data_IF_311911469683
#
_entry.id   IF_311911469683
#
_cell.length_a   1.000
_cell.length_b   1.000
_cell.length_c   1.000
_cell.angle_alpha   90.00
_cell.angle_beta   90.00
_cell.angle_gamma   90.00
#
_symmetry.space_group_name_H-M   'P 1'
#
loop_
_entity.id
_entity.type
_entity.pdbx_description
1 polymer ?
#
# COMPACT_ATOMS: atom_id res chain seq x y z
N UNK A 1 -3.70 9.96 45.35
CA UNK A 1 -3.95 8.92 44.50
C UNK A 1 -5.25 9.33 44.22
N UNK A 2 -5.10 9.71 42.31
CA UNK A 2 -5.67 10.00 41.34
C UNK A 2 -5.93 8.89 40.70
N UNK A 3 -6.97 7.80 39.67
CA UNK A 3 -6.99 7.42 39.31
C UNK A 3 -6.93 7.93 37.91
N UNK A 4 -6.09 7.04 36.65
CA UNK A 4 -6.30 7.49 35.73
C UNK A 4 -7.17 6.51 35.17
N UNK A 5 -8.30 7.44 34.26
CA UNK A 5 -9.09 6.71 33.22
C UNK A 5 -8.81 6.59 31.65
N UNK A 6 -8.14 5.69 31.78
CA UNK A 6 -7.66 4.89 30.57
C UNK A 6 -9.38 5.00 29.96
N UNK A 7 -9.41 6.14 28.75
CA UNK A 7 -10.69 6.42 28.19
C UNK A 7 -10.03 4.88 26.96
N UNK A 8 -11.33 3.67 27.18
CA UNK A 8 -11.57 2.68 26.24
C UNK A 8 -12.27 3.20 24.80
N UNK A 9 -10.81 3.06 23.43
CA UNK A 9 -11.01 3.26 22.59
C UNK A 9 -12.30 2.53 22.46
N UNK A 10 -13.42 3.36 21.21
CA UNK A 10 -14.12 2.51 20.84
C UNK A 10 -13.77 1.75 19.49
N UNK A 11 -14.34 0.09 19.99
CA UNK A 11 -14.01 -0.92 19.28
C UNK A 11 -15.08 -0.46 17.83
N UNK A 12 -14.41 -0.57 16.58
CA UNK A 12 -15.50 -0.06 15.23
C UNK A 12 -16.06 -1.47 15.31
N UNK A 13 -17.68 -1.37 15.50
CA UNK A 13 -17.93 -3.03 14.84
C UNK A 13 -17.74 -2.90 13.61
N UNK A 14 -17.80 -4.33 13.18
CA UNK A 14 -17.82 -5.15 11.92
C UNK A 14 -18.71 -4.78 11.18
N UNK A 15 -18.41 -4.94 9.67
CA UNK A 15 -19.92 -4.63 9.18
C UNK A 15 -20.01 -6.26 8.48
N UNK A 16 -21.50 -7.06 7.97
CA UNK A 16 -21.50 -8.05 8.01
C UNK A 16 -20.07 -8.65 7.01
N UNK A 17 -20.22 -8.01 5.83
CA UNK A 17 -19.22 -8.50 5.00
C UNK A 17 -17.78 -8.77 5.65
N UNK A 18 -17.32 -7.94 6.28
CA UNK A 18 -16.24 -7.80 7.38
C UNK A 18 -15.91 -9.21 8.06
N UNK A 19 -17.04 -9.52 9.11
CA UNK A 19 -17.19 -10.77 9.93
C UNK A 19 -17.55 -11.78 9.19
N UNK A 20 -17.87 -11.70 8.22
CA UNK A 20 -17.85 -13.14 7.64
C UNK A 20 -16.93 -13.46 6.81
N UNK A 21 -15.74 -12.49 6.03
CA UNK A 21 -14.29 -12.70 5.30
C UNK A 21 -13.59 -13.31 6.19
N UNK A 22 -13.65 -12.98 7.68
CA UNK A 22 -12.70 -12.67 8.51
C UNK A 22 -13.19 -14.47 9.25
N UNK A 23 -13.95 -14.51 9.84
CA UNK A 23 -14.25 -15.78 10.09
C UNK A 23 -14.15 -16.70 9.08
N UNK A 24 -14.35 -16.66 8.09
CA UNK A 24 -14.39 -17.89 7.01
C UNK A 24 -12.91 -17.64 6.62
N UNK A 25 -11.67 -16.67 6.76
CA UNK A 25 -10.04 -17.30 6.38
C UNK A 25 -9.54 -17.39 8.18
N UNK A 26 -9.87 -17.32 9.20
CA UNK A 26 -10.07 -17.42 10.57
C UNK A 26 -9.82 -19.48 10.33
N UNK A 27 -11.19 -19.71 10.18
CA UNK A 27 -11.47 -21.38 9.80
C UNK A 27 -10.97 -22.24 8.96
N UNK A 28 -10.87 -21.37 7.62
CA UNK A 28 -10.03 -21.88 6.73
C UNK A 28 -8.54 -22.12 6.97
N UNK A 29 -7.90 -21.52 7.59
CA UNK A 29 -6.49 -21.69 8.23
C UNK A 29 -6.48 -22.99 9.30
N UNK A 30 -7.35 -22.55 10.18
CA UNK A 30 -7.31 -24.24 11.34
C UNK A 30 -7.76 -25.45 10.30
N UNK A 31 -8.71 -25.30 9.28
CA UNK A 31 -9.66 -26.54 9.35
C UNK A 31 -9.39 -26.89 7.51
N UNK A 32 -8.84 -26.26 6.58
CA UNK A 32 -8.53 -26.11 5.23
C UNK A 32 -9.95 -26.18 4.40
N UNK A 33 -11.03 -25.54 5.48
CA UNK A 33 -12.58 -25.37 4.78
C UNK A 33 -12.97 -24.30 5.40
N UNK A 34 -13.64 -23.68 4.23
CA UNK A 34 -14.66 -22.33 4.59
C UNK A 34 -15.75 -22.89 5.14
N UNK A 35 -16.65 -21.15 5.55
CA UNK A 35 -17.49 -21.85 6.27
C UNK A 35 -18.61 -22.52 5.30
N UNK A 36 -19.19 -23.63 6.66
CA UNK A 36 -20.43 -24.28 5.29
C UNK A 36 -21.73 -22.81 5.59
N UNK A 37 -22.90 -23.63 4.84
CA UNK A 37 -23.97 -22.56 4.49
C UNK A 37 -24.48 -22.91 6.10
N UNK A 38 -24.74 -23.63 7.24
CA UNK A 38 -25.21 -23.63 8.00
C UNK A 38 -24.37 -22.58 9.49
N UNK A 39 -23.22 -22.52 9.39
CA UNK A 39 -22.68 -21.67 9.94
C UNK A 39 -22.71 -20.09 9.43
N UNK A 40 -22.52 -19.79 8.19
CA UNK A 40 -22.72 -19.12 7.66
C UNK A 40 -24.11 -17.61 8.07
N UNK A 41 -25.11 -19.19 8.05
CA UNK A 41 -26.31 -18.24 8.83
C UNK A 41 -26.56 -18.38 10.08
N UNK A 42 -26.15 -19.06 11.06
CA UNK A 42 -25.89 -19.58 11.99
C UNK A 42 -25.17 -17.86 12.52
N UNK A 43 -23.87 -17.24 11.85
CA UNK A 43 -22.73 -16.38 11.96
C UNK A 43 -23.89 -14.86 11.54
N UNK A 44 -24.79 -14.76 10.97
CA UNK A 44 -25.78 -13.76 10.49
C UNK A 44 -26.88 -13.36 11.55
N UNK A 45 -27.59 -14.94 11.55
CA UNK A 45 -28.19 -14.71 12.58
C UNK A 45 -27.69 -14.13 14.07
N UNK A 46 -26.69 -14.39 14.59
CA UNK A 46 -26.11 -13.33 15.55
C UNK A 46 -25.79 -12.22 15.47
N UNK A 47 -25.13 -11.74 14.32
CA UNK A 47 -24.97 -10.29 13.17
C UNK A 47 -26.33 -9.57 13.35
N UNK A 48 -27.60 -10.14 13.45
CA UNK A 48 -28.81 -9.49 13.15
C UNK A 48 -29.22 -9.67 14.67
N UNK A 49 -28.73 -10.24 15.56
CA UNK A 49 -29.15 -10.18 16.86
C UNK A 49 -30.42 -11.11 17.09
N UNK A 50 -30.63 -11.83 16.39
CA UNK A 50 -31.13 -13.25 16.90
C UNK A 50 -30.98 -14.04 17.52
N UNK A 51 -31.90 -15.06 18.36
CA UNK A 51 -32.31 -15.95 19.57
C UNK A 51 -31.58 -17.06 18.58
N UNK A 52 -31.29 -17.96 19.14
CA UNK A 52 -30.75 -19.47 18.48
C UNK A 52 -32.41 -20.43 18.40
N UNK A 53 -33.59 -20.09 18.91
CA UNK A 53 -34.77 -20.35 18.58
C UNK A 53 -35.27 -19.66 17.72
N UNK A 54 -34.91 -18.47 17.06
CA UNK A 54 -35.71 -17.66 16.20
C UNK A 54 -35.15 -18.46 14.59
N UNK A 55 -33.72 -18.70 15.20
CA UNK A 55 -32.65 -19.21 13.61
C UNK A 55 -32.89 -20.65 13.77
N UNK A 56 -33.59 -21.14 14.43
CA UNK A 56 -34.21 -23.07 14.44
C UNK A 56 -35.01 -22.94 13.46
N UNK A 57 -36.39 -21.79 13.53
CA UNK A 57 -38.08 -22.00 13.02
C UNK A 57 -36.91 -21.64 11.83
N UNK A 58 -36.22 -20.60 11.42
CA UNK A 58 -35.63 -20.19 10.11
C UNK A 58 -35.21 -21.08 9.28
N UNK A 59 -34.12 -22.02 9.20
CA UNK A 59 -33.54 -23.67 8.93
C UNK A 59 -34.25 -24.42 9.18
N UNK A 60 -35.24 -24.79 10.07
CA UNK A 60 -35.93 -25.95 9.80
C UNK A 60 -35.09 -26.72 10.59
N UNK A 61 -34.68 -26.65 11.60
CA UNK A 61 -33.55 -27.46 12.25
C UNK A 61 -33.81 -26.72 14.13
N UNK A 62 -33.13 -28.41 14.64
CA UNK A 62 -33.21 -28.29 15.97
C UNK A 62 -32.64 -27.15 16.47
N UNK A 63 -33.11 -26.66 18.02
CA UNK A 63 -32.38 -25.68 18.64
C UNK A 63 -30.82 -26.03 19.20
N UNK A 64 -30.86 -27.51 19.18
CA UNK A 64 -29.72 -27.69 19.94
C UNK A 64 -28.77 -28.35 18.71
N UNK A 65 -28.91 -28.90 17.96
CA UNK A 65 -27.93 -28.92 16.89
C UNK A 65 -27.35 -27.63 16.39
N UNK A 66 -27.95 -26.58 16.41
CA UNK A 66 -27.52 -25.01 15.84
C UNK A 66 -26.84 -24.59 17.13
N UNK A 67 -26.98 -24.94 18.27
CA UNK A 67 -25.92 -24.50 19.30
C UNK A 67 -24.95 -25.45 19.51
N UNK A 68 -25.13 -26.95 18.78
CA UNK A 68 -23.54 -27.53 18.89
C UNK A 68 -23.03 -27.07 17.39
N UNK A 69 -23.38 -26.65 16.68
CA UNK A 69 -22.59 -26.15 15.44
C UNK A 69 -22.14 -24.95 15.87
N UNK A 70 -22.87 -23.54 16.21
CA UNK A 70 -22.48 -22.52 17.12
C UNK A 70 -20.71 -22.62 17.87
N UNK A 71 -21.41 -24.03 19.20
CA UNK A 71 -20.11 -24.50 19.78
C UNK A 71 -18.67 -24.60 19.40
N UNK A 72 -18.89 -25.22 18.17
CA UNK A 72 -17.57 -25.95 17.81
C UNK A 72 -17.08 -25.44 16.60
N UNK A 73 -18.14 -23.97 16.14
CA UNK A 73 -17.09 -22.84 14.95
C UNK A 73 -16.60 -21.94 16.12
N UNK A 74 -16.96 -21.68 17.25
CA UNK A 74 -16.49 -20.44 18.70
C UNK A 74 -15.15 -21.36 19.42
N UNK A 75 -15.01 -23.14 19.39
CA UNK A 75 -14.08 -23.36 19.89
C UNK A 75 -12.92 -23.21 18.92
N UNK A 76 -13.04 -22.97 17.44
CA UNK A 76 -12.07 -22.89 16.28
C UNK A 76 -11.44 -21.30 16.63
N UNK A 77 -12.86 -20.59 16.77
CA UNK A 77 -12.65 -19.22 16.71
C UNK A 77 -11.94 -18.77 18.05
N UNK A 78 -12.10 -19.48 19.09
CA UNK A 78 -11.63 -19.05 19.96
C UNK A 78 -10.25 -19.70 19.89
N UNK A 79 -9.11 -20.76 19.30
CA UNK A 79 -8.43 -21.32 19.49
C UNK A 79 -7.72 -20.53 18.72
N UNK A 80 -8.26 -19.77 17.50
CA UNK A 80 -7.22 -18.95 16.27
C UNK A 80 -6.94 -17.50 17.09
N UNK A 81 -8.04 -17.06 17.38
CA UNK A 81 -8.02 -15.74 18.11
C UNK A 81 -7.15 -15.45 19.43
N UNK A 82 -6.95 -16.58 20.18
CA UNK A 82 -6.40 -16.64 22.11
C UNK A 82 -7.66 -16.17 22.74
N UNK A 83 -8.78 -15.37 22.52
CA UNK A 83 -10.07 -14.86 23.29
C UNK A 83 -11.10 -16.35 23.79
N UNK A 84 -11.39 -16.47 24.46
CA UNK A 84 -12.57 -17.34 24.73
C UNK A 84 -13.78 -16.49 23.86
N UNK A 85 -14.11 -17.18 22.50
CA UNK A 85 -15.71 -16.81 21.72
C UNK A 85 -16.29 -17.08 22.35
N UNK A 86 -17.60 -16.39 22.79
CA UNK A 86 -18.84 -17.09 22.80
C UNK A 86 -20.03 -15.91 21.99
N UNK A 87 -21.28 -16.57 22.49
CA UNK A 87 -22.49 -15.61 21.42
C UNK A 87 -21.88 -14.09 21.76
N UNK A 88 -22.16 -14.09 22.95
CA UNK A 88 -22.45 -12.32 23.36
C UNK A 88 -21.17 -11.44 23.54
N UNK A 89 -20.24 -11.89 23.18
CA UNK A 89 -19.05 -10.98 22.78
C UNK A 89 -18.11 -11.98 21.30
N UNK A 90 -18.65 -12.20 20.25
CA UNK A 90 -18.04 -12.89 19.09
C UNK A 90 -17.72 -11.15 17.85
N UNK A 91 -18.92 -10.66 17.84
CA UNK A 91 -18.62 -9.47 17.24
C UNK A 91 -17.45 -8.76 17.82
N UNK A 92 -17.26 -8.49 19.01
CA UNK A 92 -16.50 -7.24 19.85
C UNK A 92 -14.90 -8.11 20.13
N UNK A 93 -15.12 -9.56 20.18
CA UNK A 93 -13.68 -10.12 20.31
C UNK A 93 -13.18 -9.97 18.47
N UNK A 94 -13.81 -10.78 17.41
CA UNK A 94 -13.51 -10.51 16.43
C UNK A 94 -13.33 -8.72 15.66
N UNK A 95 -13.89 -8.20 16.44
CA UNK A 95 -13.46 -6.76 16.25
C UNK A 95 -11.76 -6.45 16.51
N UNK A 96 -12.13 -6.92 18.10
CA UNK A 96 -10.48 -6.52 18.44
C UNK A 96 -9.63 -7.45 17.98
N UNK A 97 -10.30 -8.25 17.49
CA UNK A 97 -8.67 -9.20 16.56
C UNK A 97 -8.51 -8.92 14.87
N UNK A 98 -9.31 -8.37 14.50
CA UNK A 98 -9.02 -7.54 13.39
C UNK A 98 -8.22 -6.28 13.71
N UNK A 99 -8.64 -6.01 14.48
CA UNK A 99 -7.81 -4.14 14.99
C UNK A 99 -6.11 -4.84 15.39
N UNK A 100 -6.49 -5.93 15.93
CA UNK A 100 -4.70 -6.69 16.13
C UNK A 100 -4.17 -7.49 15.34
N UNK A 101 -4.89 -7.92 14.08
CA UNK A 101 -4.16 -9.15 13.72
C UNK A 101 -3.80 -8.31 12.13
N UNK A 102 -3.93 -6.85 11.95
CA UNK A 102 -3.10 -6.79 10.49
C UNK A 102 -1.59 -6.44 10.85
N UNK A 103 -0.92 -7.60 11.21
CA UNK A 103 0.56 -7.62 10.46
C UNK A 103 1.05 -9.09 10.35
N UNK A 104 0.93 -9.82 8.97
CA UNK A 104 1.54 -10.92 8.62
C UNK A 104 2.61 -10.44 7.25
N UNK A 105 3.95 -10.82 7.36
CA UNK A 105 4.98 -10.75 6.27
C UNK A 105 4.16 -12.06 5.47
N UNK A 106 5.08 -11.85 4.27
CA UNK A 106 4.66 -12.82 2.85
C UNK A 106 5.07 -14.20 3.25
N UNK A 107 5.29 -14.42 4.67
CA UNK A 107 5.86 -15.99 4.51
C UNK A 107 5.13 -16.56 5.97
N UNK A 108 4.02 -15.84 6.17
CA UNK A 108 3.25 -16.52 7.32
C UNK A 108 4.20 -16.93 8.71
N UNK A 109 5.03 -16.06 9.15
CA UNK A 109 5.59 -15.96 10.58
C UNK A 109 4.85 -14.96 11.59
N UNK A 110 4.48 -15.61 13.03
CA UNK A 110 4.54 -14.48 13.80
C UNK A 110 5.41 -13.13 14.09
N UNK A 111 4.90 -12.06 13.51
CA UNK A 111 6.08 -10.93 14.27
C UNK A 111 5.58 -10.92 15.54
N UNK A 112 6.61 -10.62 16.47
CA UNK A 112 6.53 -10.20 18.03
C UNK A 112 5.77 -8.98 18.18
N UNK A 113 4.72 -8.41 18.60
CA UNK A 113 4.49 -7.24 18.74
C UNK A 113 5.51 -6.51 19.69
N UNK A 114 6.53 -5.67 18.77
CA UNK A 114 6.76 -4.44 19.89
C UNK A 114 5.85 -3.55 20.12
N UNK A 115 5.36 -3.17 21.63
CA UNK A 115 4.52 -2.26 22.05
C UNK A 115 4.16 -1.27 21.00
N UNK A 116 2.58 -1.16 20.85
CA UNK A 116 2.42 -0.02 19.79
C UNK A 116 2.58 1.36 20.51
N UNK A 117 3.78 1.35 21.76
CA UNK A 117 3.95 2.63 22.31
C UNK A 117 5.10 3.60 21.24
N UNK A 118 4.36 4.82 20.46
CA UNK A 118 5.46 5.58 19.73
C UNK A 118 5.46 6.88 20.63
N UNK A 119 7.50 6.98 21.09
CA UNK A 119 7.64 8.43 21.95
C UNK A 119 7.90 9.52 20.73
N UNK A 120 6.79 10.18 21.11
CA UNK A 120 6.97 11.57 19.92
C UNK A 120 8.24 12.25 20.66
N UNK A 121 9.09 12.13 19.69
CA UNK A 121 10.40 13.37 20.33
C UNK A 121 10.83 14.77 19.48
N UNK A 122 10.12 15.60 19.70
CA UNK A 122 10.44 16.90 18.99
C UNK A 122 11.43 17.42 19.53
N UNK A 123 12.41 17.95 18.91
CA UNK A 123 13.86 18.16 18.78
C UNK A 123 13.83 19.80 17.70
N UNK A 124 14.12 20.91 18.05
CA UNK A 124 14.63 22.03 17.63
C UNK A 124 15.69 22.01 17.12
N UNK A 125 16.47 22.04 16.06
CA UNK A 125 17.67 22.04 15.46
C UNK A 125 17.46 23.43 14.37
N UNK A 126 19.16 24.38 15.00
CA UNK A 126 18.94 24.93 13.61
C UNK A 126 19.15 24.36 12.11
N UNK A 127 17.69 25.25 11.30
CA UNK A 127 17.60 24.36 9.88
C UNK A 127 18.65 24.23 9.24
N UNK A 128 19.68 25.24 8.85
CA UNK A 128 20.62 25.36 7.90
C UNK A 128 21.64 24.56 7.27
N UNK A 129 21.80 23.72 8.31
CA UNK A 129 23.12 22.82 8.61
C UNK A 129 22.78 21.35 8.58
N UNK A 130 21.57 20.60 8.51
CA UNK A 130 20.48 19.30 8.46
C UNK A 130 20.94 18.15 7.64
N UNK A 131 22.58 18.06 7.40
CA UNK A 131 22.53 16.62 6.40
C UNK A 131 22.39 15.66 6.84
N UNK A 132 22.13 14.64 5.67
CA UNK A 132 21.62 13.29 6.41
C UNK A 132 22.93 12.57 7.25
N UNK A 133 24.30 12.61 7.32
CA UNK A 133 25.06 12.40 8.10
C UNK A 133 24.87 12.71 9.95
N UNK A 134 24.90 13.99 9.77
CA UNK A 134 24.42 14.75 11.28
C UNK A 134 23.06 14.31 11.50
N UNK A 135 22.01 13.86 10.89
CA UNK A 135 20.94 13.09 11.39
C UNK A 135 21.49 11.74 11.85
N UNK A 136 21.86 11.21 11.19
CA UNK A 136 22.00 9.70 11.95
C UNK A 136 23.15 9.76 12.47
N UNK A 137 23.81 10.74 13.08
CA UNK A 137 24.84 10.86 14.22
C UNK A 137 23.89 11.16 15.53
N UNK A 138 22.74 12.15 15.02
CA UNK A 138 21.80 12.70 16.07
C UNK A 138 20.83 11.11 16.54
N UNK A 139 20.70 10.03 15.44
CA UNK A 139 19.67 9.27 15.94
C UNK A 139 20.72 8.00 16.59
N UNK A 140 21.68 8.10 16.32
CA UNK A 140 23.21 7.34 16.78
C UNK A 140 23.44 7.75 18.48
N UNK A 141 23.26 9.10 18.66
CA UNK A 141 23.27 9.57 19.95
C UNK A 141 21.98 9.31 20.76
N UNK A 142 20.45 9.60 20.13
CA UNK A 142 19.41 8.65 20.77
C UNK A 142 19.30 7.62 21.48
N UNK A 143 20.06 6.93 20.57
CA UNK A 143 20.18 5.14 20.96
C UNK A 143 20.82 5.37 22.13
N UNK A 144 21.84 5.82 22.26
CA UNK A 144 22.90 5.80 22.92
C UNK A 144 22.38 6.53 24.26
N UNK A 145 21.82 7.77 24.53
CA UNK A 145 21.05 8.24 25.84
C UNK A 145 20.17 7.17 26.54
N UNK A 146 19.21 6.65 25.19
CA UNK A 146 17.63 5.20 25.69
C UNK A 146 19.15 4.49 26.10
N UNK A 147 20.17 3.83 25.78
CA UNK A 147 20.62 2.29 25.96
C UNK A 147 19.93 1.81 25.40
N UNK A 148 19.35 2.08 23.94
CA UNK A 148 19.03 1.42 23.39
C UNK A 148 18.76 1.22 22.03
N UNK A 149 19.88 0.60 21.08
CA UNK A 149 19.56 -0.09 19.80
C UNK A 149 18.73 0.33 18.81
N UNK A 150 17.92 -0.27 19.31
CA UNK A 150 16.37 -0.94 18.57
C UNK A 150 15.63 0.31 18.57
N UNK A 151 16.47 1.60 19.02
CA UNK A 151 15.24 2.81 18.78
C UNK A 151 15.02 2.92 17.12
N UNK A 152 14.42 3.80 16.77
CA UNK A 152 14.37 4.07 15.30
C UNK A 152 13.78 5.26 14.76
N UNK A 153 13.84 5.81 14.38
CA UNK A 153 12.97 7.25 13.81
C UNK A 153 12.14 6.28 12.40
N UNK A 154 10.64 6.56 12.92
CA UNK A 154 9.86 5.93 12.13
C UNK A 154 9.28 7.45 10.73
N UNK A 155 9.20 8.32 11.62
CA UNK A 155 8.61 9.75 10.41
C UNK A 155 9.90 10.87 10.72
N UNK A 156 10.18 11.65 10.16
CA UNK A 156 11.13 12.52 10.32
C UNK A 156 10.06 14.39 9.37
N UNK A 157 10.12 15.22 10.15
CA UNK A 157 9.12 16.85 9.40
C UNK A 157 10.28 17.56 9.53
N UNK A 158 10.97 17.58 8.46
CA UNK A 158 11.82 19.37 8.24
C UNK A 158 11.33 20.02 8.73
N UNK A 159 12.32 21.63 9.45
CA UNK A 159 12.25 22.59 10.48
C UNK A 159 12.99 21.98 11.87
N UNK A 160 11.79 22.50 12.52
CA UNK A 160 11.90 21.66 14.27
C UNK A 160 11.80 20.06 14.05
N UNK A 161 13.23 19.46 13.84
CA UNK A 161 12.96 18.18 13.58
C UNK A 161 12.12 17.22 14.57
N UNK A 162 11.05 16.79 14.09
CA UNK A 162 10.22 16.09 15.18
C UNK A 162 10.52 14.28 14.78
N UNK A 163 10.41 13.78 15.36
CA UNK A 163 11.05 12.40 15.30
C UNK A 163 9.86 11.74 16.24
N UNK A 164 9.22 10.73 15.67
CA UNK A 164 8.82 9.56 15.93
C UNK A 164 9.57 8.50 16.44
N UNK A 165 9.29 8.18 17.55
CA UNK A 165 10.49 6.80 17.99
C UNK A 165 9.74 5.30 18.23
N UNK A 166 10.10 4.44 17.58
CA UNK A 166 10.15 3.06 17.80
C UNK A 166 11.27 2.30 18.59
N UNK A 167 11.08 1.78 19.37
CA UNK A 167 12.18 1.14 20.27
C UNK A 167 11.30 -0.31 21.01
N UNK A 168 12.47 0.05 21.88
CA UNK A 168 11.72 -1.04 23.18
C UNK A 168 11.44 -0.38 24.15
N UNK A 169 10.68 -0.97 25.05
CA UNK A 169 9.44 0.01 25.71
C UNK A 169 10.55 0.58 27.01
N UNK A 170 11.50 -0.38 27.68
CA UNK A 170 12.59 0.50 28.47
C UNK A 170 13.17 1.90 28.02
N UNK A 171 13.59 1.55 26.31
CA UNK A 171 14.60 2.55 25.98
C UNK A 171 13.98 3.62 25.79
N UNK A 172 12.36 3.85 25.26
CA UNK A 172 11.35 5.28 24.71
C UNK A 172 11.09 5.45 26.41
N UNK A 173 10.30 4.91 27.58
CA UNK A 173 10.64 5.36 28.79
C UNK A 173 11.60 5.47 29.25
N UNK A 174 12.75 5.40 29.20
CA UNK A 174 13.96 6.33 29.45
C UNK A 174 13.93 7.61 28.70
N UNK A 175 13.67 7.96 27.53
CA UNK A 175 13.84 9.30 27.10
C UNK A 175 12.42 9.94 27.40
N UNK A 176 11.61 9.31 28.08
CA UNK A 176 10.23 10.12 28.59
C UNK A 176 10.57 10.47 30.13
N UNK A 177 11.39 9.90 31.08
CA UNK A 177 11.65 9.76 32.05
C UNK A 177 12.80 10.99 31.97
N UNK A 178 13.61 11.31 31.23
CA UNK A 178 15.24 11.66 31.00
C UNK A 178 14.77 13.15 30.65
N UNK A 179 13.74 12.91 29.96
CA UNK A 179 13.31 14.60 29.65
C UNK A 179 11.93 15.31 30.56
N UNK A 180 11.28 14.87 31.40
CA UNK A 180 10.69 15.30 32.78
C UNK A 180 11.55 15.45 33.45
N UNK A 181 12.10 14.78 33.87
CA UNK A 181 13.58 15.10 35.21
C UNK A 181 14.34 16.78 34.35
N UNK A 182 14.33 17.13 33.27
CA UNK A 182 14.85 17.95 32.46
C UNK A 182 16.60 17.34 32.20
N UNK A 183 16.84 16.04 32.34
CA UNK A 183 18.57 15.77 32.30
C UNK A 183 18.50 15.41 30.70
N UNK A 184 17.33 15.27 29.69
CA UNK A 184 17.52 14.68 28.50
C UNK A 184 18.30 15.87 27.83
N UNK A 185 17.80 17.06 27.81
CA UNK A 185 18.44 18.46 27.63
C UNK A 185 20.20 18.23 27.75
N UNK A 186 20.69 17.99 28.76
CA UNK A 186 21.93 18.31 29.51
C UNK A 186 22.58 17.06 28.74
N UNK A 187 21.76 15.70 29.00
CA UNK A 187 22.97 14.39 27.71
C UNK A 187 22.92 14.99 26.43
N UNK A 188 21.89 16.06 25.96
CA UNK A 188 21.93 15.70 24.99
C UNK A 188 23.40 16.77 24.09
N UNK A 189 23.33 17.51 25.07
CA UNK A 189 24.67 18.64 25.23
C UNK A 189 25.85 18.13 25.42
N UNK A 190 26.17 17.38 26.48
CA UNK A 190 27.60 16.66 26.51
C UNK A 190 27.29 15.82 25.84
N UNK A 191 26.73 14.79 25.26
CA UNK A 191 27.38 13.41 24.48
C UNK A 191 27.21 13.26 22.65
N UNK A 192 26.88 15.57 22.47
CA UNK A 192 26.93 15.58 21.04
C UNK A 192 28.73 15.31 20.36
N UNK A 193 28.66 15.30 19.43
CA UNK A 193 29.90 16.15 18.69
C UNK A 193 29.86 17.40 18.28
N UNK A 194 31.11 18.18 17.79
CA UNK A 194 31.15 19.27 17.72
C UNK A 194 29.90 19.78 16.38
N UNK A 195 30.13 18.75 15.60
CA UNK A 195 29.51 18.77 13.88
C UNK A 195 28.02 18.85 14.27
N UNK A 196 27.55 18.27 15.44
CA UNK A 196 25.94 18.92 15.67
C UNK A 196 25.50 19.88 16.08
N UNK A 197 24.61 20.79 15.32
CA UNK A 197 23.90 22.06 15.51
C UNK A 197 23.37 21.72 17.07
N UNK A 198 23.04 22.94 17.78
CA UNK A 198 22.30 22.71 18.94
C UNK A 198 20.89 22.20 18.72
N UNK A 199 20.50 21.47 19.84
CA UNK A 199 19.80 20.71 19.82
C UNK A 199 18.52 20.90 20.86
N UNK A 200 17.47 21.34 20.70
CA UNK A 200 16.79 22.09 22.01
C UNK A 200 15.31 20.88 21.68
N UNK A 201 15.34 20.13 23.41
CA UNK A 201 13.97 19.39 23.23
C UNK A 201 13.03 19.78 23.55
N UNK A 202 11.62 19.98 22.70
CA UNK A 202 10.44 20.47 23.68
C UNK A 202 9.37 19.74 23.59
N UNK A 203 9.53 18.48 23.38
CA UNK A 203 8.52 17.41 23.72
C UNK A 203 9.27 16.01 24.13
N UNK A 204 8.74 15.38 24.67
CA UNK A 204 9.04 13.63 24.34
C UNK A 204 8.12 12.80 25.31
N UNK A 205 6.71 12.49 24.85
CA UNK A 205 5.47 11.94 25.32
C UNK A 205 4.94 10.52 24.47
N UNK A 206 4.78 10.19 25.24
CA UNK A 206 4.15 8.72 24.56
C UNK A 206 2.71 9.04 24.17
N UNK A 207 2.67 8.71 22.46
CA UNK A 207 1.06 8.87 21.96
C UNK A 207 0.55 7.87 21.44
N UNK A 208 -1.08 7.83 22.05
CA UNK A 208 -1.49 6.38 21.73
C UNK A 208 -2.32 6.60 20.51
N UNK A 209 -2.37 7.66 19.49
CA UNK A 209 -2.56 7.42 18.61
C UNK A 209 -2.00 8.09 16.90
N UNK A 210 -1.05 7.16 16.91
CA UNK A 210 -0.53 6.51 16.11
C UNK A 210 -1.05 6.61 14.74
N UNK A 211 -1.99 5.62 14.61
CA UNK A 211 -2.46 5.88 13.00
C UNK A 211 -3.40 7.05 12.87
N UNK A 212 -3.71 7.58 13.96
CA UNK A 212 -4.55 9.13 13.21
C UNK A 212 -3.96 10.25 13.30
N UNK A 213 -2.88 10.42 13.87
CA UNK A 213 -1.37 11.18 13.99
C UNK A 213 -0.47 11.07 12.99
N UNK A 214 -0.29 10.03 12.85
CA UNK A 214 0.59 9.62 11.38
C UNK A 214 -0.13 9.63 10.15
N UNK A 215 -1.06 9.79 10.11
CA UNK A 215 -1.88 9.86 9.35
C UNK A 215 -1.95 11.56 8.27
N UNK A 216 -2.81 11.62 9.25
CA UNK A 216 -3.09 13.43 9.04
C UNK A 216 -2.43 14.51 9.38
N UNK A 217 -1.37 13.80 10.24
CA UNK A 217 0.28 15.51 10.10
C UNK A 217 1.02 14.59 8.83
N UNK A 218 1.22 13.75 8.60
CA UNK A 218 1.84 12.77 7.34
C UNK A 218 1.11 13.76 6.43
N UNK A 219 -0.11 13.81 5.86
CA UNK A 219 -0.85 14.06 4.93
C UNK A 219 -0.69 16.02 4.70
N UNK A 220 -0.45 16.47 6.16
CA UNK A 220 -0.68 17.77 6.35
C UNK A 220 1.02 18.42 5.66
N UNK A 221 2.31 17.17 6.34
CA UNK A 221 3.44 17.33 6.08
C UNK A 221 3.99 17.41 4.44
N UNK A 222 2.88 16.43 3.73
CA UNK A 222 3.38 16.08 2.33
C UNK A 222 2.80 17.73 1.11
N UNK A 223 1.29 18.19 1.96
CA UNK A 223 0.45 19.21 1.35
C UNK A 223 1.38 20.24 1.66
N UNK A 224 2.24 20.45 2.42
CA UNK A 224 3.19 21.22 3.03
C UNK A 224 4.43 21.78 2.54
N UNK A 225 5.16 20.61 2.20
CA UNK A 225 6.29 20.03 1.46
C UNK A 225 7.34 19.98 2.40
N UNK A 226 7.27 19.46 4.00
CA UNK A 226 8.01 19.80 4.69
C UNK A 226 8.36 18.15 5.10
N UNK A 227 8.31 17.39 4.01
CA UNK A 227 8.53 16.31 4.17
C UNK A 227 9.80 15.94 4.15
N UNK A 228 10.53 14.64 4.39
CA UNK A 228 11.94 14.29 3.87
C UNK A 228 11.60 13.20 2.57
N UNK A 229 12.61 13.26 1.40
CA UNK A 229 12.08 12.44 0.54
C UNK A 229 12.54 10.90 0.70
N UNK A 230 13.08 10.33 1.57
CA UNK A 230 13.63 9.04 1.89
C UNK A 230 12.95 8.40 3.35
N UNK A 231 11.66 9.22 3.57
CA UNK A 231 11.19 8.37 4.84
C UNK A 231 9.43 8.12 4.65
N UNK A 232 9.23 7.78 3.15
CA UNK A 232 7.36 7.53 2.91
C UNK A 232 7.38 6.14 3.14
N UNK A 233 8.20 4.95 3.31
CA UNK A 233 8.02 3.69 3.16
C UNK A 233 6.74 3.29 3.91
N UNK A 234 5.91 2.03 3.26
CA UNK A 234 4.95 1.28 4.36
C UNK A 234 4.05 1.87 5.02
N UNK A 235 3.60 3.74 4.59
CA UNK A 235 2.88 4.65 5.07
C UNK A 235 1.21 4.07 4.53
N UNK A 236 0.48 4.49 4.88
CA UNK A 236 -0.77 4.73 5.27
C UNK A 236 -1.56 6.00 5.09
N UNK A 237 -1.57 6.11 3.55
CA UNK A 237 -2.27 7.20 2.78
C UNK A 237 -3.64 6.96 1.68
N UNK A 238 -4.14 6.21 3.03
CA UNK A 238 -4.91 5.46 1.61
C UNK A 238 -6.36 6.82 1.97
N UNK A 239 -6.76 6.98 0.51
CA UNK A 239 -7.98 8.10 0.53
C UNK A 239 -7.20 9.55 1.13
N UNK A 240 -6.10 9.62 1.12
CA UNK A 240 -5.87 10.88 1.69
C UNK A 240 -5.81 11.93 0.23
N UNK A 241 -6.05 13.29 0.00
CA UNK A 241 -6.33 14.26 -0.50
C UNK A 241 -4.67 14.77 -0.83
N UNK A 242 -4.00 14.26 -1.99
CA UNK A 242 -3.05 15.00 -1.85
C UNK A 242 -2.62 15.66 -3.54
N UNK A 243 -3.60 16.31 -3.75
CA UNK A 243 -4.16 16.70 -4.93
C UNK A 243 -2.95 18.03 -5.15
N UNK A 244 -2.03 18.29 -6.35
CA UNK A 244 -0.80 19.21 -6.71
C UNK A 244 0.55 18.82 -5.39
N UNK A 245 0.11 17.98 -4.91
CA UNK A 245 1.45 17.07 -4.09
C UNK A 245 2.79 17.13 -4.59
N UNK A 246 4.26 17.66 -3.99
CA UNK A 246 4.97 17.15 -4.17
C UNK A 246 5.68 16.14 -3.67
N UNK A 247 5.94 15.31 -4.28
CA UNK A 247 6.28 13.78 -3.66
C UNK A 247 7.52 13.34 -4.39
N UNK A 248 8.29 13.88 -5.61
CA UNK A 248 8.83 13.94 -6.18
C UNK A 248 10.44 12.90 -5.51
N UNK A 249 10.91 12.35 -6.19
CA UNK A 249 12.22 11.49 -5.65
C UNK A 249 12.08 10.70 -4.29
N UNK A 250 10.60 10.64 -3.67
CA UNK A 250 9.92 10.32 -2.41
C UNK A 250 10.23 8.92 -2.69
N UNK A 251 10.63 7.97 -1.34
CA UNK A 251 10.57 6.69 -1.22
C UNK A 251 9.11 6.42 -0.61
N UNK A 252 8.26 6.30 -1.59
CA UNK A 252 6.82 5.47 -1.30
C UNK A 252 6.94 3.87 -1.30
N UNK A 253 7.68 3.46 -0.84
CA UNK A 253 7.42 1.69 -1.75
C UNK A 253 6.43 0.99 -0.55
N UNK A 254 5.96 0.20 -1.26
CA UNK A 254 4.91 -0.87 -0.01
C UNK A 254 4.03 0.42 0.40
N UNK A 255 3.67 1.52 0.60
CA UNK A 255 2.97 2.34 0.86
C UNK A 255 1.33 1.98 0.68
N UNK A 256 0.84 2.28 1.60
CA UNK A 256 -1.23 2.45 0.79
C UNK A 256 -1.39 3.57 0.87
N UNK A 257 -2.06 3.64 -0.49
CA UNK A 257 -2.32 4.99 -1.50
C UNK A 257 -3.67 4.27 -1.60
N UNK A 258 -4.57 3.40 -1.46
CA UNK A 258 -5.21 2.79 -2.05
C UNK A 258 -6.47 3.83 -1.85
N UNK A 259 -7.27 4.60 -3.29
CA UNK A 259 -8.49 5.56 -2.81
C UNK A 259 -7.55 6.80 -2.93
N UNK A 260 -6.96 7.08 -2.57
CA UNK A 260 -5.80 8.60 -2.34
C UNK A 260 -6.26 9.56 -3.38
N UNK A 261 -6.70 10.53 -3.50
CA UNK A 261 -6.61 11.78 -4.20
C UNK A 261 -5.38 12.11 -4.91
N UNK A 262 -4.49 12.01 -5.82
CA UNK A 262 -3.04 12.58 -6.13
C UNK A 262 -3.07 13.10 -7.45
N UNK A 263 -4.43 13.63 -7.82
CA UNK A 263 -4.66 14.74 -9.13
C UNK A 263 -3.49 15.77 -9.33
N UNK A 264 -2.81 15.92 -10.62
CA UNK A 264 -2.03 16.72 -10.56
C UNK A 264 -0.62 16.50 -9.57
N UNK A 265 -1.03 15.32 -8.73
CA UNK A 265 0.91 15.16 -7.85
C UNK A 265 2.12 15.37 -8.99
N UNK A 266 3.44 16.11 -8.21
CA UNK A 266 4.71 15.49 -8.90
C UNK A 266 4.96 14.40 -8.09
N UNK A 267 5.16 13.40 -8.72
CA UNK A 267 5.64 12.03 -8.32
C UNK A 267 7.19 11.62 -9.13
N UNK A 268 7.45 12.82 -10.04
CA UNK A 268 9.00 12.30 -10.72
C UNK A 268 9.70 11.40 -10.28
N UNK A 269 10.61 10.79 -10.48
CA UNK A 269 11.23 9.78 -9.63
C UNK A 269 10.86 9.17 -9.03
N UNK A 270 9.41 9.37 -8.22
CA UNK A 270 9.20 8.19 -6.85
C UNK A 270 9.20 7.03 -6.96
N UNK A 271 10.11 6.30 -5.98
CA UNK A 271 9.97 5.41 -5.96
C UNK A 271 8.21 4.46 -5.02
N UNK A 272 7.74 4.07 -5.77
CA UNK A 272 6.00 3.16 -5.71
C UNK A 272 5.92 1.71 -5.39
N UNK A 273 7.34 0.90 -5.55
CA UNK A 273 7.17 -0.36 -6.04
C UNK A 273 6.63 -1.00 -4.92
N UNK A 274 5.91 -1.99 -4.96
CA UNK A 274 5.00 -2.92 -4.28
C UNK A 274 3.80 -1.85 -3.83
N UNK A 275 3.73 -0.59 -3.99
CA UNK A 275 2.47 -0.15 -2.76
C UNK A 275 1.36 -0.03 -3.96
N UNK A 276 -0.02 0.06 -3.03
CA UNK A 276 -0.97 0.07 -3.08
C UNK A 276 -1.99 0.88 -3.48
N UNK A 277 -2.06 1.17 -5.11
CA UNK A 277 -2.40 2.22 -5.48
C UNK A 277 -3.79 1.80 -6.04
N UNK A 278 -4.69 1.17 -5.09
CA UNK A 278 -6.16 0.61 -5.46
C UNK A 278 -7.02 1.70 -5.71
N UNK A 279 -7.72 1.90 -6.56
CA UNK A 279 -8.50 2.92 -6.70
C UNK A 279 -8.30 4.40 -6.99
N UNK A 280 -7.09 4.41 -6.83
CA UNK A 280 -6.60 5.91 -6.57
C UNK A 280 -6.96 6.90 -7.81
N UNK A 281 -7.21 7.99 -7.73
CA UNK A 281 -7.27 8.88 -8.65
C UNK A 281 -5.79 10.11 -8.89
N UNK A 282 -5.06 10.01 -9.60
CA UNK A 282 -3.96 10.03 -10.35
C UNK A 282 -3.97 11.06 -11.85
N UNK A 283 -4.97 11.39 -12.43
CA UNK A 283 -5.14 12.41 -13.36
C UNK A 283 -4.16 13.19 -13.18
N UNK A 284 -3.78 13.65 -14.54
CA UNK A 284 -2.69 14.12 -14.95
C UNK A 284 -1.86 14.49 -13.81
N UNK A 285 -1.22 13.32 -13.03
CA UNK A 285 0.03 13.50 -12.11
C UNK A 285 1.05 13.00 -12.71
N UNK A 286 2.01 13.83 -12.23
CA UNK A 286 3.64 13.66 -13.13
C UNK A 286 4.48 12.53 -12.66
N UNK A 287 4.16 11.08 -13.36
CA UNK A 287 5.09 10.20 -12.87
C UNK A 287 6.60 10.19 -13.80
N UNK A 288 6.82 10.66 -14.44
CA UNK A 288 8.30 10.61 -15.22
C UNK A 288 9.38 9.67 -14.45
N UNK A 289 9.90 8.62 -15.29
CA UNK A 289 10.86 8.26 -14.09
C UNK A 289 10.73 7.82 -13.22
N UNK A 290 9.35 7.43 -12.38
CA UNK A 290 8.63 6.58 -11.49
C UNK A 290 9.18 5.11 -11.11
N UNK A 291 9.10 4.98 -10.42
CA UNK A 291 9.25 3.31 -10.08
C UNK A 291 7.95 3.04 -9.21
N UNK A 292 7.17 2.15 -10.44
CA UNK A 292 6.12 1.67 -9.62
C UNK A 292 6.07 -0.64 -10.37
N UNK A 293 7.04 -0.89 -10.12
CA UNK A 293 7.04 -2.31 -9.92
C UNK A 293 6.41 -2.80 -8.95
N UNK A 294 5.96 -3.95 -9.57
CA UNK A 294 4.79 -4.53 -9.07
C UNK A 294 4.01 -3.83 -8.02
N UNK A 295 3.69 -2.69 -8.18
CA UNK A 295 2.31 -1.90 -7.72
C UNK A 295 0.99 -1.92 -7.95
N UNK A 296 0.32 -1.87 -7.07
CA UNK A 296 -1.12 -2.28 -7.70
C UNK A 296 -2.29 -1.35 -7.60
N UNK A 297 -2.33 -1.04 -8.98
CA UNK A 297 -3.12 0.01 -9.38
C UNK A 297 -4.47 -0.24 -10.17
N UNK A 298 -4.71 -1.59 -9.62
CA UNK A 298 -6.00 -1.67 -10.39
C UNK A 298 -6.97 -0.69 -10.00
N UNK A 299 -7.87 -0.63 -11.41
CA UNK A 299 -9.11 0.78 -11.07
C UNK A 299 -9.04 1.91 -10.55
N UNK A 300 -7.22 2.62 -10.78
CA UNK A 300 -6.82 3.41 -10.45
C UNK A 300 -7.10 4.09 -11.46
N UNK A 301 -7.11 5.76 -11.89
CA UNK A 301 -7.24 6.81 -12.51
C UNK A 301 -6.35 7.60 -13.21
N UNK A 302 -5.74 7.19 -14.24
CA UNK A 302 -4.00 7.97 -14.92
C UNK A 302 -4.36 8.37 -15.96
N UNK A 303 -5.81 9.32 -16.59
CA UNK A 303 -5.91 9.75 -17.28
C UNK A 303 -4.52 11.49 -17.55
N UNK A 304 -4.24 10.95 -18.47
CA UNK A 304 -3.56 12.27 -18.93
C UNK A 304 -2.12 12.02 -18.26
N UNK A 305 -2.03 11.65 -17.21
CA UNK A 305 -1.09 11.30 -16.26
C UNK A 305 0.57 11.30 -17.38
N UNK A 306 1.56 11.90 -16.86
CA UNK A 306 3.27 11.52 -17.39
C UNK A 306 3.66 10.71 -16.68
N UNK A 307 4.16 9.09 -17.77
CA UNK A 307 4.82 7.91 -17.12
C UNK A 307 5.81 8.08 -18.29
N UNK A 308 6.61 9.05 -18.98
CA UNK A 308 7.86 8.75 -19.23
C UNK A 308 8.81 8.45 -18.65
N UNK A 309 9.29 7.27 -19.08
CA UNK A 309 10.43 6.30 -18.58
C UNK A 309 9.91 5.54 -17.50
N UNK A 310 8.69 5.52 -16.93
CA UNK A 310 8.20 4.90 -15.76
C UNK A 310 8.29 3.62 -15.72
N UNK A 311 8.62 2.76 -14.28
CA UNK A 311 8.73 1.07 -15.03
C UNK A 311 7.88 0.61 -13.90
N UNK A 312 7.13 0.17 -14.70
CA UNK A 312 5.86 -0.57 -14.52
C UNK A 312 5.63 -1.95 -14.50
N UNK A 313 7.10 -2.53 -14.19
CA UNK A 313 7.30 -4.36 -14.72
C UNK A 313 6.65 -4.95 -13.52
N UNK A 314 5.62 -6.04 -14.27
CA UNK A 314 4.53 -6.77 -13.43
C UNK A 314 3.98 -5.87 -12.42
N UNK A 315 3.72 -4.69 -13.15
CA UNK A 315 2.70 -3.99 -11.86
C UNK A 315 1.17 -4.54 -12.06
N UNK A 316 0.48 -4.42 -11.82
CA UNK A 316 -1.35 -4.38 -11.77
C UNK A 316 -1.84 -3.37 -12.38
N UNK A 317 -2.36 -3.24 -14.07
CA UNK A 317 -2.84 -2.18 -13.83
C UNK A 317 -4.56 -2.57 -14.69
N UNK A 318 -4.84 -3.63 -14.14
CA UNK A 318 -6.33 -4.28 -14.53
C UNK A 318 -7.31 -3.52 -14.55
N UNK A 319 -8.25 -3.34 -15.42
CA UNK A 319 -9.01 -1.79 -15.24
C UNK A 319 -9.00 -0.51 -15.43
N UNK A 320 -7.95 -0.13 -15.39
CA UNK A 320 -7.19 1.09 -14.93
C UNK A 320 -7.42 2.54 -16.61
N UNK A 321 -7.87 3.21 -16.26
CA UNK A 321 -7.75 4.61 -17.12
C UNK A 321 -6.50 4.83 -17.30
N UNK A 322 -5.94 4.82 -18.65
CA UNK A 322 -4.50 5.53 -19.40
C UNK A 322 -4.97 6.22 -20.35
N UNK A 323 -6.44 6.88 -20.45
CA UNK A 323 -6.78 7.43 -21.60
C UNK A 323 -5.60 8.92 -21.68
N UNK A 324 -5.00 9.04 -22.80
CA UNK A 324 -4.41 10.06 -23.41
C UNK A 324 -3.41 10.28 -22.76
N UNK A 325 -2.47 8.99 -21.89
CA UNK A 325 -1.51 8.98 -21.12
C UNK A 325 -0.20 9.09 -22.04
N UNK A 326 0.49 9.71 -20.99
CA UNK A 326 2.06 10.09 -22.15
C UNK A 326 2.70 8.36 -21.44
N UNK A 327 2.83 7.16 -22.40
CA UNK A 327 3.74 6.06 -21.58
C UNK A 327 4.88 6.02 -22.75
N UNK A 328 5.28 6.94 -23.14
CA UNK A 328 6.64 6.74 -24.39
C UNK A 328 7.86 6.30 -23.34
N UNK A 329 8.58 5.14 -24.02
CA UNK A 329 9.78 4.47 -23.16
C UNK A 329 9.49 3.89 -21.64
N UNK A 330 8.53 3.77 -21.16
CA UNK A 330 7.86 3.28 -20.06
C UNK A 330 7.82 1.64 -20.55
N UNK A 331 8.80 1.32 -19.01
CA UNK A 331 8.68 -0.16 -18.96
C UNK A 331 7.38 -1.27 -18.45
N UNK A 332 6.46 -1.21 -19.11
CA UNK A 332 5.43 -2.31 -19.28
C UNK A 332 5.68 -3.94 -18.99
N UNK A 333 7.15 -4.37 -18.97
CA UNK A 333 6.93 -5.65 -19.41
C UNK A 333 6.44 -6.89 -17.94
N UNK A 334 5.89 -8.20 -18.33
CA UNK A 334 5.15 -8.28 -17.30
C UNK A 334 3.79 -7.65 -16.70
N UNK A 335 3.33 -6.68 -17.12
CA UNK A 335 2.25 -6.00 -16.48
C UNK A 335 1.28 -6.50 -17.22
N UNK A 336 -0.04 -6.61 -15.87
CA UNK A 336 -1.24 -6.93 -15.87
C UNK A 336 -2.54 -5.72 -16.50
N UNK A 337 -2.37 -5.37 -17.72
CA UNK A 337 -3.14 -4.20 -18.28
C UNK A 337 -4.31 -5.16 -18.72
N UNK A 338 -5.07 -5.85 -18.04
CA UNK A 338 -6.80 -6.74 -18.84
C UNK A 338 -7.58 -5.68 -18.83
N UNK A 339 -8.40 -5.68 -19.66
CA UNK A 339 -9.90 -4.51 -19.79
C UNK A 339 -8.95 -2.90 -19.63
N UNK A 340 -7.65 -2.33 -19.19
CA UNK A 340 -7.66 -1.52 -19.24
C UNK A 340 -7.74 -0.35 -20.35
N UNK A 341 -8.21 0.87 -20.78
CA UNK A 341 -8.32 1.86 -21.55
C UNK A 341 -7.69 2.52 -21.67
N UNK A 342 -7.03 2.26 -22.81
CA UNK A 342 -5.63 3.14 -23.48
C UNK A 342 -5.81 4.16 -24.56
N UNK A 343 -7.27 4.43 -24.79
CA UNK A 343 -7.75 4.95 -25.79
C UNK A 343 -6.20 6.78 -25.77
N UNK A 344 -6.18 6.70 -27.40
CA UNK A 344 -5.16 8.01 -27.60
C UNK A 344 -4.32 8.19 -26.31
N UNK A 345 -3.31 7.32 -25.83
CA UNK A 345 -2.24 7.43 -24.92
C UNK A 345 -1.09 7.19 -26.38
N UNK A 346 -0.15 7.44 -25.77
CA UNK A 346 1.49 7.28 -26.59
C UNK A 346 2.36 6.14 -25.68
N UNK A 347 2.75 5.43 -26.60
CA UNK A 347 3.29 4.17 -25.94
C UNK A 347 4.69 4.07 -26.86
N UNK A 348 4.89 5.20 -27.64
CA UNK A 348 5.98 4.89 -27.96
C UNK A 348 7.36 4.74 -27.40
N UNK A 349 7.96 3.29 -28.52
CA UNK A 349 9.31 3.05 -27.81
C UNK A 349 8.76 2.27 -26.51
N UNK A 350 7.93 2.02 -25.87
CA UNK A 350 7.53 1.24 -24.72
C UNK A 350 7.73 -0.22 -24.61
N UNK A 351 8.05 -0.56 -23.41
CA UNK A 351 8.58 -1.96 -23.08
C UNK A 351 7.16 -2.62 -22.85
N UNK A 352 6.27 -3.63 -23.67
CA UNK A 352 5.25 -4.15 -23.41
C UNK A 352 5.74 -5.67 -23.38
N UNK A 353 6.54 -6.51 -23.51
CA UNK A 353 7.13 -7.82 -23.34
C UNK A 353 6.59 -8.84 -22.18
N UNK A 354 5.73 -9.67 -22.63
CA UNK A 354 5.14 -10.65 -22.09
C UNK A 354 3.67 -10.07 -21.10
N UNK A 355 3.75 -8.99 -21.66
CA UNK A 355 2.16 -7.98 -20.72
C UNK A 355 0.69 -8.92 -21.30
N UNK A 356 -0.06 -8.31 -20.22
CA UNK A 356 -1.24 -9.10 -20.62
C UNK A 356 -2.47 -7.75 -20.74
N UNK A 357 -2.58 -7.87 -22.19
CA UNK A 357 -3.61 -6.98 -22.86
C UNK A 357 -4.93 -6.82 -23.11
N UNK A 358 -5.39 -8.61 -22.63
CA UNK A 358 -6.91 -8.56 -22.91
C UNK A 358 -7.92 -8.26 -22.70
N UNK A 359 -8.61 -7.97 -23.63
CA UNK A 359 -9.58 -6.90 -23.65
C UNK A 359 -9.50 -5.56 -23.97
N UNK A 360 -8.00 -4.61 -23.78
CA UNK A 360 -7.83 -3.44 -23.26
C UNK A 360 -8.00 -2.89 -24.79
N UNK A 361 -7.91 -1.57 -24.47
CA UNK A 361 -9.09 -0.49 -25.49
C UNK A 361 -7.42 -0.16 -26.01
N UNK A 362 -6.82 -0.41 -27.12
CA UNK A 362 -6.06 0.46 -27.96
C UNK A 362 -6.24 0.91 -28.85
N UNK A 363 -6.97 1.43 -29.03
CA UNK A 363 -7.82 2.23 -29.71
C UNK A 363 -7.42 3.74 -30.26
N UNK A 364 -6.21 4.19 -31.56
CA UNK A 364 -6.14 5.16 -31.59
C UNK A 364 -4.74 5.30 -30.96
N UNK A 365 -4.33 4.31 -29.86
CA UNK A 365 -2.75 4.39 -29.48
C UNK A 365 -1.40 4.66 -30.35
N UNK A 366 -0.49 5.52 -29.85
CA UNK A 366 0.91 5.62 -30.47
C UNK A 366 1.47 4.15 -30.16
N UNK A 367 1.60 2.81 -30.92
CA UNK A 367 2.86 1.83 -30.06
C UNK A 367 3.54 2.00 -31.30
N UNK A 368 3.91 3.22 -31.91
CA UNK A 368 5.12 2.74 -32.73
C UNK A 368 6.57 2.47 -31.76
N UNK A 369 7.59 1.42 -32.56
CA UNK A 369 8.73 1.04 -32.13
C UNK A 369 8.78 0.52 -30.35
N UNK A 370 7.26 0.41 -30.06
CA UNK A 370 7.13 -0.93 -29.21
C UNK A 370 7.15 -1.83 -29.19
N UNK A 371 7.86 -2.72 -27.76
CA UNK A 371 8.16 -4.40 -27.26
C UNK A 371 7.40 -4.86 -27.14
N UNK A 372 6.09 -5.63 -28.49
CA UNK A 372 4.87 -6.80 -27.66
C UNK A 372 5.64 -8.17 -27.76
N UNK A 373 6.63 -8.13 -27.58
CA UNK A 373 7.06 -9.81 -27.41
C UNK A 373 6.38 -10.60 -26.51
N UNK A 374 5.45 -11.41 -27.44
CA UNK A 374 4.86 -12.38 -26.67
C UNK A 374 3.77 -11.93 -25.34
N UNK A 375 3.07 -10.92 -25.89
CA UNK A 375 2.03 -10.25 -25.31
C UNK A 375 0.74 -10.97 -25.75
N UNK A 376 0.31 -11.08 -24.70
CA UNK A 376 -1.89 -11.46 -24.33
C UNK A 376 -2.49 -10.55 -25.28
N UNK A 377 -2.73 -10.37 -26.89
CA UNK A 377 -3.71 -9.42 -27.00
C UNK A 377 -5.35 -9.99 -27.49
N UNK A 378 -5.74 -11.05 -26.72
CA UNK A 378 -7.02 -11.61 -27.04
C UNK A 378 -8.09 -10.42 -26.74
N UNK A 379 -8.74 -10.07 -27.81
CA UNK A 379 -9.90 -9.15 -27.37
C UNK A 379 -9.57 -8.08 -27.62
N UNK A 380 -8.34 -7.64 -27.83
CA UNK A 380 -8.21 -6.08 -27.81
C UNK A 380 -8.39 -5.56 -28.48
N UNK A 381 -8.85 -4.06 -27.94
CA UNK A 381 -9.19 -3.55 -29.79
C UNK A 381 -8.12 -2.49 -30.52
N UNK A 382 -7.40 -2.62 -31.54
CA UNK A 382 -6.49 -1.74 -31.90
C UNK A 382 -6.72 -0.98 -33.22
N UNK A 383 -8.05 -0.96 -33.32
CA UNK A 383 -8.30 0.11 -34.39
C UNK A 383 -7.87 1.32 -34.43
N UNK A 384 -6.92 1.92 -35.47
CA UNK A 384 -6.34 3.15 -35.74
C UNK A 384 -4.80 3.33 -35.11
N UNK A 385 -4.66 2.58 -33.89
CA UNK A 385 -3.32 2.18 -33.43
C UNK A 385 -2.59 2.36 -34.51
N UNK A 386 -0.77 3.48 -34.14
CA UNK A 386 0.16 3.03 -35.10
C UNK A 386 1.13 2.24 -34.44
N UNK A 387 1.63 1.49 -35.50
CA UNK A 387 2.30 0.34 -34.87
C UNK A 387 3.68 -0.20 -35.60
N UNK A 388 3.74 1.02 -36.36
CA UNK A 388 4.88 1.18 -37.23
C UNK A 388 6.19 0.67 -36.22
N UNK A 389 6.82 -0.10 -36.64
CA UNK A 389 8.00 -0.74 -36.54
C UNK A 389 7.88 -1.38 -34.87
N UNK A 390 6.73 -1.38 -34.46
CA UNK A 390 6.58 -2.37 -33.41
C UNK A 390 6.22 -4.15 -33.46
N UNK A 391 7.28 -4.39 -32.19
CA UNK A 391 7.73 -6.10 -32.32
C UNK A 391 5.75 -6.86 -32.03
N UNK A 392 5.95 -7.43 -32.70
CA UNK A 392 4.64 -8.70 -32.44
C UNK A 392 4.83 -9.88 -31.79
N UNK A 393 6.55 -10.07 -32.09
CA UNK A 393 7.03 -11.56 -32.48
C UNK A 393 6.25 -12.33 -30.86
N UNK A 394 5.67 -13.97 -31.32
CA UNK A 394 4.98 -14.60 -30.54
C UNK A 394 3.99 -13.97 -29.66
N UNK A 395 3.37 -12.72 -29.93
CA UNK A 395 2.04 -11.61 -29.41
C UNK A 395 0.79 -13.00 -29.71
N UNK A 396 0.17 -13.32 -29.18
CA UNK A 396 -1.12 -14.26 -28.61
C UNK A 396 -2.04 -13.87 -29.04
N UNK A 397 -3.64 -14.19 -29.17
CA UNK A 397 -4.88 -13.50 -28.85
C UNK A 397 -5.19 -12.78 -30.55
N UNK A 398 -4.33 -12.55 -31.28
CA UNK A 398 -4.62 -12.14 -32.71
C UNK A 398 -4.91 -12.84 -33.90
N UNK A 399 -5.63 -12.74 -34.39
CA UNK A 399 -6.38 -13.51 -36.14
C UNK A 399 -5.87 -12.67 -36.84
N UNK A 400 -5.77 -14.26 -37.70
CA UNK A 400 -4.78 -13.77 -39.04
C UNK A 400 -4.79 -12.78 -39.70
N UNK A 401 -6.35 -11.94 -39.77
CA UNK A 401 -6.81 -11.17 -40.58
C UNK A 401 -6.01 -9.60 -39.75
N UNK A 402 -6.22 -9.73 -38.46
CA UNK A 402 -5.46 -8.82 -37.73
C UNK A 402 -4.19 -8.68 -38.01
N UNK A 403 -3.38 -10.04 -37.94
CA UNK A 403 -1.80 -10.51 -38.23
C UNK A 403 -1.56 -8.99 -39.74
N UNK A 404 -2.36 -9.52 -40.81
CA UNK A 404 -1.82 -9.21 -42.65
C UNK A 404 -2.08 -7.97 -42.32
N UNK A 405 -2.99 -6.94 -41.25
CA UNK A 405 -3.86 -5.65 -41.41
C UNK A 405 -2.67 -5.11 -40.61
N UNK A 406 -1.97 -5.55 -39.19
CA UNK A 406 -1.37 -4.93 -38.36
C UNK A 406 0.26 -4.82 -39.29
N UNK A 407 0.80 -5.90 -39.75
CA UNK A 407 1.36 -6.16 -41.17
C UNK A 407 1.89 -4.80 -41.71
N UNK A 408 0.62 -4.70 -42.45
CA UNK A 408 0.50 -3.41 -44.02
C UNK A 408 0.50 -2.27 -42.56
N UNK A 409 0.78 -2.32 -41.72
CA UNK A 409 0.47 -0.99 -40.97
C UNK A 409 2.07 -0.63 -40.38
N UNK A 410 2.79 -1.63 -40.74
CA UNK A 410 4.61 -1.38 -40.30
C UNK A 410 4.48 -2.37 -39.07
N UNK A 411 3.91 -3.39 -38.63
CA UNK A 411 4.36 -3.78 -37.33
C UNK A 411 5.38 -5.25 -38.14
N UNK A 412 6.07 -5.80 -37.07
CA UNK A 412 6.85 -6.92 -37.16
C UNK A 412 6.85 -8.18 -35.88
N UNK A 413 6.83 -9.28 -36.80
CA UNK A 413 6.04 -10.20 -37.02
C UNK A 413 6.84 -11.80 -36.33
N UNK A 414 8.50 -11.46 -37.26
CA UNK A 414 9.49 -12.16 -37.82
C UNK A 414 9.07 -13.46 -38.29
N UNK A 415 8.05 -14.04 -38.80
CA UNK A 415 8.13 -14.88 -39.65
C UNK A 415 7.53 -15.03 -41.31
N UNK A 416 8.04 -13.37 -41.53
CA UNK A 416 8.25 -12.95 -43.21
C UNK A 416 9.99 -13.21 -43.80
N UNK A 417 9.54 -13.68 -44.84
CA UNK A 417 11.28 -13.46 -45.67
C UNK A 417 11.43 -12.17 -46.11
N UNK A 418 10.24 -11.18 -46.25
CA UNK A 418 10.26 -9.74 -46.74
C UNK A 418 9.96 -8.56 -45.54
N UNK A 419 10.88 -9.07 -44.19
CA UNK A 419 11.02 -8.69 -43.00
C UNK A 419 12.55 -7.74 -43.08
N UNK A 420 11.86 -6.26 -42.77
CA UNK A 420 12.93 -5.30 -42.79
C UNK A 420 14.11 -5.79 -41.03
N UNK A 421 13.73 -6.85 -40.60
CA UNK A 421 14.15 -6.98 -39.05
C UNK A 421 15.94 -7.06 -39.53
N UNK A 422 16.48 -7.10 -40.12
CA UNK A 422 17.93 -6.95 -40.86
C UNK A 422 18.34 -5.22 -40.31
N UNK A 423 18.10 -4.33 -40.02
CA UNK A 423 18.29 -2.85 -40.07
C UNK A 423 18.14 -2.07 -38.64
N UNK A 424 17.70 -3.46 -37.21
CA UNK A 424 17.96 -2.54 -36.26
C UNK A 424 18.86 -3.36 -35.07
N UNK A 425 19.49 -3.24 -34.60
CA UNK A 425 20.49 -3.80 -33.80
C UNK A 425 20.90 -2.72 -32.65
#
# INVERSE_FOLDING_TARGET
MMINELKMTEIKPLSWTELEMLVNDLKKEHTNKGLTDLETKILKGIFDDKTYRDLAKEIRQEEQSIKNAASSLFKILSEQTGEKIEKSNLITALARYRDNSQTFDHNNQPQTQQSNKVLELVIEVGIDDLTPEKIDKINNLIQKIARDNTIKPIMKLKGSIRLFLEGSEDGLQRLADLHQSGELQALLNELKSDDIPEIIVKKAEFTTDAKVIEKAELIKAIREGTIDETTLRFVDLSGAILIEADLSWANLSEADLSGANLSGANLSGVNLSGANLWGANLIQAILSGADLRRANLREANLGQADLWRANLRGANLSGVNLGQADLWRANLSGANLSGVNLSGANLWGANLRGANLSGANLSGVNLSGANLWGANLRGANLRGAKVENAIFIGATGITPEQKQDLIRRGAIFGDNSNDRSKVLV
#
